data_IF_967461819196
#
_entry.id   IF_967461819196
#
_cell.length_a   1.000
_cell.length_b   1.000
_cell.length_c   1.000
_cell.angle_alpha   90.00
_cell.angle_beta   90.00
_cell.angle_gamma   90.00
#
_symmetry.space_group_name_H-M   'P 1'
#
loop_
_entity.id
_entity.type
_entity.pdbx_description
1 polymer ?
#
# COMPACT_ATOMS: atom_id res chain seq x y z
N UNK A 1 -0.93 -1.54 25.78
CA UNK A 1 -2.22 -1.20 24.98
C UNK A 1 -1.84 -1.22 23.75
N UNK A 2 -2.54 -1.79 22.80
CA UNK A 2 -2.47 -2.01 21.23
C UNK A 2 -2.65 -0.84 20.55
N UNK A 3 -1.52 -0.64 19.55
CA UNK A 3 -1.14 0.42 18.83
C UNK A 3 -1.58 0.60 17.68
N UNK A 4 -1.99 -0.24 17.03
CA UNK A 4 -2.77 -0.80 15.90
C UNK A 4 -4.15 -1.13 16.14
N UNK A 5 -5.30 -0.30 15.82
CA UNK A 5 -6.74 -0.76 15.98
C UNK A 5 -6.98 -1.80 14.84
N UNK A 6 -6.64 -1.64 13.46
CA UNK A 6 -7.55 -1.94 12.49
C UNK A 6 -6.56 -2.26 11.22
N UNK A 7 -6.27 -3.14 10.46
CA UNK A 7 -5.75 -3.59 9.28
C UNK A 7 -6.38 -3.84 8.00
N UNK A 8 -6.36 -3.43 7.16
CA UNK A 8 -7.09 -3.73 5.94
C UNK A 8 -6.31 -3.69 4.85
N UNK A 9 -5.85 -5.30 4.05
CA UNK A 9 -5.29 -5.29 3.09
C UNK A 9 -6.21 -5.87 1.81
N UNK A 10 -5.62 -4.57 0.87
CA UNK A 10 -6.49 -4.72 -0.76
C UNK A 10 -5.76 -5.22 -1.39
N UNK A 11 -5.69 -6.88 -1.58
CA UNK A 11 -4.58 -7.47 -2.67
C UNK A 11 -4.58 -6.81 -4.23
N UNK A 12 -5.37 -6.75 -4.64
CA UNK A 12 -6.11 -6.40 -5.76
C UNK A 12 -5.02 -4.42 -6.30
N UNK A 13 -5.00 -3.47 -5.12
CA UNK A 13 -3.88 -2.01 -5.20
C UNK A 13 -2.88 -2.62 -4.65
N UNK A 14 -2.36 -4.08 -3.51
CA UNK A 14 -1.42 -3.75 -2.94
C UNK A 14 -1.51 -2.85 -2.12
N UNK A 15 -2.52 -2.51 -1.59
CA UNK A 15 -2.69 -1.84 -0.30
C UNK A 15 -2.70 -2.21 1.02
N UNK A 16 -1.75 -1.65 2.04
CA UNK A 16 -2.20 -1.86 2.95
C UNK A 16 -2.34 -0.59 4.19
N UNK A 17 -3.96 -1.06 4.32
CA UNK A 17 -4.31 0.79 5.16
C UNK A 17 -4.31 0.16 6.54
N UNK A 18 -3.87 1.27 7.53
CA UNK A 18 -3.30 0.89 9.22
C UNK A 18 -4.22 1.77 9.69
N UNK A 19 -5.26 1.59 10.67
CA UNK A 19 -5.75 2.70 12.05
C UNK A 19 -4.75 2.02 13.03
N UNK A 20 -4.58 3.05 13.39
CA UNK A 20 -3.96 3.41 14.76
C UNK A 20 -3.84 4.53 15.33
N UNK A 21 -3.17 4.48 17.16
CA UNK A 21 -3.43 5.70 17.86
C UNK A 21 -2.53 6.84 17.84
N UNK A 22 -2.11 7.25 16.51
CA UNK A 22 -1.14 8.07 16.51
C UNK A 22 0.39 7.60 17.17
N UNK A 23 0.48 6.96 17.99
CA UNK A 23 1.49 6.01 18.62
C UNK A 23 2.41 5.28 17.63
N UNK A 24 1.94 4.92 16.45
CA UNK A 24 2.35 3.85 15.40
C UNK A 24 4.09 4.27 14.88
N UNK A 25 4.86 3.07 15.10
CA UNK A 25 6.60 3.32 15.21
C UNK A 25 6.98 2.99 13.76
N UNK A 26 8.06 3.07 13.00
CA UNK A 26 8.51 2.29 12.08
C UNK A 26 8.88 1.66 12.12
N UNK A 27 9.00 0.67 13.06
CA UNK A 27 9.25 -0.90 13.47
C UNK A 27 8.21 -1.50 13.11
N UNK A 28 6.85 -0.99 13.93
CA UNK A 28 5.86 -1.98 13.52
C UNK A 28 4.82 -1.65 12.01
N UNK A 29 5.32 -0.39 11.84
CA UNK A 29 5.16 -0.85 10.30
C UNK A 29 6.08 -1.77 9.35
N UNK A 30 7.41 -1.62 9.53
CA UNK A 30 7.69 -2.90 8.95
C UNK A 30 7.43 -4.30 9.56
N UNK A 31 6.93 -4.24 10.68
CA UNK A 31 6.53 -5.68 10.75
C UNK A 31 5.19 -5.98 10.35
N UNK A 32 4.44 -4.88 10.14
CA UNK A 32 3.34 -5.26 9.33
C UNK A 32 3.22 -5.35 7.67
N UNK A 33 4.57 -4.65 7.35
CA UNK A 33 4.82 -5.01 5.79
C UNK A 33 5.38 -6.26 5.52
N UNK A 34 6.20 -6.92 6.37
CA UNK A 34 7.03 -8.32 6.45
C UNK A 34 5.52 -9.32 7.01
N UNK A 35 4.82 -9.12 7.49
CA UNK A 35 3.28 -9.77 7.73
C UNK A 35 2.77 -10.17 6.68
N UNK A 36 2.39 -8.87 6.19
CA UNK A 36 1.17 -9.17 4.69
C UNK A 36 1.87 -9.07 3.59
N UNK A 37 3.21 -8.87 3.04
CA UNK A 37 4.19 -8.74 1.86
C UNK A 37 5.00 -9.37 1.95
N UNK A 38 5.85 -9.90 2.93
CA UNK A 38 7.03 -10.35 2.55
C UNK A 38 8.25 -9.54 3.22
N UNK A 39 9.14 -10.17 3.63
CA UNK A 39 10.57 -9.40 4.01
C UNK A 39 10.65 -8.67 3.09
N UNK A 40 11.16 -9.32 1.87
CA UNK A 40 11.85 -9.03 0.73
C UNK A 40 10.81 -8.02 -0.52
N UNK A 41 9.66 -7.68 0.29
CA UNK A 41 8.49 -6.98 -0.75
C UNK A 41 9.20 -5.42 -0.04
N UNK A 42 8.89 -4.39 -0.76
CA UNK A 42 9.22 -3.16 -1.07
C UNK A 42 7.81 -2.56 -0.68
N UNK A 43 7.48 -1.19 0.32
CA UNK A 43 6.54 -0.59 -0.11
C UNK A 43 6.91 1.07 0.43
N UNK A 44 6.24 2.07 -0.11
CA UNK A 44 6.18 3.25 0.19
C UNK A 44 4.96 4.01 0.50
N UNK A 45 5.44 5.32 1.06
CA UNK A 45 3.95 5.77 1.93
C UNK A 45 4.11 7.13 1.36
N UNK A 46 3.17 7.80 0.68
CA UNK A 46 2.84 8.47 -0.50
C UNK A 46 2.57 9.72 0.71
N UNK A 47 2.84 11.17 0.45
CA UNK A 47 2.83 12.27 0.91
C UNK A 47 2.38 13.08 0.20
N UNK A 48 1.08 13.24 -0.18
CA UNK A 48 0.17 13.98 -1.27
C UNK A 48 0.51 15.91 -0.62
N UNK A 49 -0.04 16.64 -1.83
CA UNK A 49 0.12 17.67 -1.71
C UNK A 49 -0.97 18.15 -0.65
N UNK A 50 -0.87 19.09 -0.14
CA UNK A 50 -1.07 19.54 1.33
C UNK A 50 -3.22 20.01 0.92
N UNK A 51 -3.17 20.25 -0.37
CA UNK A 51 -4.89 20.40 -0.69
C UNK A 51 -5.57 19.35 -0.94
N UNK A 52 -4.73 17.74 -1.21
CA UNK A 52 -5.53 16.18 -1.22
C UNK A 52 -5.10 15.59 -0.03
N UNK A 53 -4.74 16.29 1.41
CA UNK A 53 -4.51 15.32 2.44
C UNK A 53 -6.25 15.64 3.21
N UNK A 54 -6.60 13.92 3.37
CA UNK A 54 -7.76 13.81 4.22
C UNK A 54 -7.12 13.59 5.87
N UNK A 55 -7.08 14.37 6.86
CA UNK A 55 -7.32 14.00 8.20
C UNK A 55 -7.81 13.20 9.27
N UNK A 56 -8.73 13.03 8.62
CA UNK A 56 -10.10 12.32 9.17
C UNK A 56 -9.45 12.06 10.43
N UNK A 57 -8.80 10.78 10.28
CA UNK A 57 -8.25 9.37 11.36
C UNK A 57 -6.59 9.38 11.10
N UNK A 58 -6.13 8.93 12.19
CA UNK A 58 -4.77 8.42 12.12
C UNK A 58 -4.17 6.99 11.42
N UNK A 59 -4.20 7.17 10.15
CA UNK A 59 -3.84 6.53 9.15
C UNK A 59 -2.97 6.01 8.46
N UNK A 60 -2.18 5.16 8.41
CA UNK A 60 -0.71 4.67 7.44
C UNK A 60 -1.51 3.94 6.52
N UNK A 61 -0.78 4.37 5.18
CA UNK A 61 -0.81 3.42 3.92
C UNK A 61 0.40 3.13 3.04
N UNK A 62 0.77 1.75 3.11
CA UNK A 62 1.84 1.55 2.69
C UNK A 62 1.07 0.72 1.37
N UNK A 63 1.49 1.12 0.04
CA UNK A 63 1.73 0.37 -1.06
C UNK A 63 2.98 -0.29 -1.49
N UNK A 64 2.91 -1.53 -2.10
CA UNK A 64 3.82 -2.89 -2.18
C UNK A 64 3.91 -1.82 -3.63
N UNK A 65 5.59 -1.87 -4.15
CA UNK A 65 5.75 -1.66 -5.26
C UNK A 65 6.03 -2.99 -5.92
N UNK A 66 5.82 -3.02 -7.38
CA UNK A 66 6.23 -3.92 -8.53
C UNK A 66 7.60 -3.91 -9.26
N UNK A 67 7.77 -5.23 -9.78
CA UNK A 67 8.70 -5.35 -10.33
C UNK A 67 8.94 -4.29 -11.41
N UNK A 68 10.24 -3.64 -11.26
CA UNK A 68 11.23 -2.83 -11.93
C UNK A 68 10.69 -1.12 -11.41
N UNK A 69 9.38 -0.85 -10.59
CA UNK A 69 9.21 0.29 -9.85
C UNK A 69 10.34 0.49 -9.41
N UNK A 70 10.98 1.79 -10.14
CA UNK A 70 11.67 2.74 -9.41
C UNK A 70 11.36 2.94 -7.42
N UNK A 71 12.40 2.64 -6.59
CA UNK A 71 12.48 3.43 -5.80
C UNK A 71 13.98 3.84 -4.97
N UNK A 72 13.99 4.97 -4.87
CA UNK A 72 15.66 5.32 -4.72
C UNK A 72 16.07 4.94 -3.39
N UNK A 73 16.71 3.53 -3.68
CA UNK A 73 17.16 2.92 -3.19
C UNK A 73 19.27 3.03 -3.06
N UNK A 74 19.42 3.11 -1.93
CA UNK A 74 20.65 3.35 -1.69
C UNK A 74 21.69 2.13 -2.17
N UNK A 75 21.17 0.86 -2.22
CA UNK A 75 21.23 -0.55 -2.76
C UNK A 75 21.31 -0.78 -4.06
N UNK A 76 20.48 -0.23 -5.61
CA UNK A 76 20.62 -0.38 -6.69
C UNK A 76 19.57 -1.98 -6.76
N UNK A 77 19.12 -2.26 -5.56
CA UNK A 77 18.56 -3.77 -6.52
C UNK A 77 17.16 -3.55 -6.88
N UNK A 78 17.06 -4.70 -7.84
CA UNK A 78 15.51 -4.33 -8.63
C UNK A 78 14.62 -5.37 -8.07
N UNK A 79 13.47 -4.95 -7.76
CA UNK A 79 12.49 -6.01 -7.67
C UNK A 79 12.74 -6.58 -8.54
N UNK A 80 11.79 -8.08 -8.51
CA UNK A 80 12.12 -8.97 -10.06
C UNK A 80 10.27 -9.80 -9.12
N UNK A 81 9.61 -10.26 -10.69
CA UNK A 81 8.37 -10.79 -9.91
C UNK A 81 7.37 -10.50 -9.62
N UNK A 82 6.82 -9.45 -9.91
CA UNK A 82 5.13 -8.54 -9.10
C UNK A 82 4.67 -7.70 -10.16
N UNK A 83 3.51 -7.23 -9.59
CA UNK A 83 2.61 -6.57 -10.87
C UNK A 83 2.71 -4.78 -10.00
N UNK A 84 3.46 -4.03 -11.12
CA UNK A 84 3.96 -2.16 -10.77
C UNK A 84 2.35 -1.87 -10.38
N UNK A 85 2.70 -0.15 -9.34
CA UNK A 85 1.41 0.07 -9.05
C UNK A 85 0.49 0.72 -9.92
N UNK A 86 1.42 0.88 -11.23
CA UNK A 86 0.71 1.19 -12.73
C UNK A 86 -0.33 -0.15 -12.97
N UNK A 87 0.23 -1.09 -13.47
CA UNK A 87 -0.17 -2.14 -13.71
C UNK A 87 -1.64 -2.78 -12.62
N UNK A 88 -1.74 -2.31 -11.96
CA UNK A 88 -3.06 -2.73 -10.32
C UNK A 88 -3.53 -1.76 -10.31
N UNK A 89 -3.29 -0.42 -10.95
CA UNK A 89 -4.17 0.42 -10.98
C UNK A 89 -5.15 0.28 -12.33
N UNK A 90 -4.42 -0.11 -13.58
CA UNK A 90 -5.29 0.02 -14.51
C UNK A 90 -6.33 -1.82 -14.64
N UNK A 91 -5.56 -2.75 -14.26
CA UNK A 91 -6.64 -3.75 -13.66
C UNK A 91 -7.78 -3.74 -12.36
N UNK A 92 -7.40 -2.48 -11.13
CA UNK A 92 -8.32 -2.41 -10.84
C UNK A 92 -9.51 -1.85 -11.12
N UNK A 93 -9.23 -0.55 -12.17
CA UNK A 93 -10.15 0.03 -13.09
C UNK A 93 -10.96 -0.38 -13.83
N UNK A 94 -10.54 -1.51 -14.56
CA UNK A 94 -10.66 -2.62 -15.42
C UNK A 94 -11.88 -3.66 -14.46
N UNK A 95 -11.79 -3.99 -13.52
CA UNK A 95 -12.32 -4.71 -12.74
C UNK A 95 -13.86 -3.97 -12.14
N UNK A 96 -13.47 -2.82 -11.86
CA UNK A 96 -14.35 -1.96 -11.33
C UNK A 96 -15.98 -1.25 -12.69
N UNK A 97 -14.99 -1.21 -13.74
CA UNK A 97 -15.64 -0.83 -14.78
C UNK A 97 -16.52 -2.34 -15.44
N UNK A 98 -16.01 -3.45 -15.27
CA UNK A 98 -16.54 -4.49 -15.23
C UNK A 98 -17.94 -5.36 -14.41
N UNK A 99 -17.72 -4.56 -13.24
CA UNK A 99 -18.54 -4.56 -11.90
C UNK A 99 -19.60 -3.87 -12.21
N UNK A 100 -19.61 -2.60 -12.53
CA UNK A 100 -20.46 -1.30 -12.69
C UNK A 100 -21.15 -1.96 -14.40
N UNK A 101 -20.48 -3.21 -14.86
CA UNK A 101 -21.48 -3.49 -16.16
C UNK A 101 -22.63 -4.67 -16.15
N UNK A 102 -22.53 -5.33 -15.19
CA UNK A 102 -23.39 -6.48 -14.88
C UNK A 102 -24.84 -6.45 -15.00
N UNK A 103 -25.91 -5.84 -15.62
CA UNK A 103 -26.92 -6.27 -15.35
C UNK A 103 -27.53 -6.89 -13.88
N UNK A 104 -28.12 -6.28 -13.44
CA UNK A 104 -29.01 -6.75 -12.20
C UNK A 104 -30.07 -7.93 -12.52
#
# INVERSE_FOLDING_TARGET
>A
MTVVIGVLLDELRGLLSIEHDGSITWDELQALKNEHFGPDAVAIEVYPPHSHVANSLPMRHLWKLGAGEYWPDLTGQRLVGDLTLRDREILTRTELEFLSRKPS
#
